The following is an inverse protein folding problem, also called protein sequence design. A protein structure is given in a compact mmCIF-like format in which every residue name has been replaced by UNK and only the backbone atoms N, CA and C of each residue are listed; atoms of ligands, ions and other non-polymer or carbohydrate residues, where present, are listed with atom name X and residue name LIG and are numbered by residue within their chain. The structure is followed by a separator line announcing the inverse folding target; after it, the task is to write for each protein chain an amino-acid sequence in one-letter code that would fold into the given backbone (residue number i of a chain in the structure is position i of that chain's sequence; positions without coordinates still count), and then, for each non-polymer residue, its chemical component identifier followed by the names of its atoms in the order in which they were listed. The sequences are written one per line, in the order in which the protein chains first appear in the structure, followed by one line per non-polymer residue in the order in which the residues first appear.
data_IF_161101092549
#
_entry.id   IF_161101092549
#
_cell.length_a   1.000
_cell.length_b   1.000
_cell.length_c   1.000
_cell.angle_alpha   90.00
_cell.angle_beta   90.00
_cell.angle_gamma   90.00
#
_symmetry.space_group_name_H-M   'P 1'
#
loop_
_entity.id
_entity.type
_entity.pdbx_description
1 polymer ?
#
# COMPACT_ATOMS: atom_id res chain seq x y z
N UNK A 1 17.18 -45.98 111.69
CA UNK A 1 15.87 -45.58 111.64
C UNK A 1 15.87 -44.50 111.17
N UNK A 2 14.75 -43.97 110.35
CA UNK A 2 14.45 -42.56 110.40
C UNK A 2 14.56 -41.55 110.86
N UNK A 3 15.24 -40.59 111.14
CA UNK A 3 15.09 -39.74 112.28
C UNK A 3 14.08 -38.36 111.81
N UNK A 4 13.40 -38.54 113.12
CA UNK A 4 11.96 -37.79 113.08
C UNK A 4 12.26 -36.35 114.45
N UNK A 5 11.42 -34.83 113.73
CA UNK A 5 11.18 -34.04 114.75
C UNK A 5 10.01 -34.42 115.15
N UNK A 6 9.52 -34.37 116.45
CA UNK A 6 8.62 -34.95 116.89
C UNK A 6 7.94 -33.46 117.39
N UNK A 7 7.42 -32.62 117.53
CA UNK A 7 6.68 -31.63 117.78
C UNK A 7 5.31 -31.84 118.56
N UNK A 8 5.43 -31.59 119.42
CA UNK A 8 4.11 -31.45 120.61
C UNK A 8 3.86 -31.35 122.14
N UNK A 9 2.71 -31.82 123.01
CA UNK A 9 2.83 -31.63 124.08
C UNK A 9 3.03 -32.82 125.50
N UNK A 10 4.42 -32.05 126.20
CA UNK A 10 4.64 -33.36 127.02
C UNK A 10 3.26 -33.32 127.99
N UNK A 11 2.05 -34.16 128.74
CA UNK A 11 1.46 -34.66 129.60
C UNK A 11 1.82 -35.67 130.71
N UNK A 12 1.24 -35.73 132.24
CA UNK A 12 1.79 -35.94 132.80
C UNK A 12 -0.11 -36.81 133.59
N UNK A 13 0.54 -37.99 134.12
CA UNK A 13 -0.34 -38.54 134.50
C UNK A 13 -0.21 -38.49 136.23
N UNK A 14 -0.74 -37.81 136.73
CA UNK A 14 -0.97 -37.79 138.40
C UNK A 14 -0.79 -39.03 139.29
N UNK A 15 0.42 -39.18 139.98
CA UNK A 15 0.17 -40.15 140.84
C UNK A 15 0.84 -41.58 140.37
N UNK A 16 1.75 -41.17 139.03
CA UNK A 16 2.41 -42.28 138.56
C UNK A 16 3.60 -40.91 137.87
N UNK A 17 4.94 -41.60 138.17
CA UNK A 17 5.81 -40.54 137.65
C UNK A 17 6.49 -41.14 135.88
N UNK A 18 4.60 -41.33 135.19
CA UNK A 18 5.07 -41.36 133.54
C UNK A 18 4.64 -40.13 132.45
N UNK A 19 5.60 -39.75 132.09
CA UNK A 19 5.29 -39.24 130.78
C UNK A 19 4.84 -39.33 129.80
N UNK A 20 3.77 -38.66 129.10
CA UNK A 20 3.70 -39.09 127.67
C UNK A 20 3.41 -37.64 127.16
N UNK A 21 4.13 -38.08 125.70
CA UNK A 21 4.10 -36.98 124.98
C UNK A 21 3.16 -37.23 124.05
N UNK A 22 1.96 -36.01 123.56
CA UNK A 22 1.26 -35.69 122.52
C UNK A 22 1.68 -35.23 121.32
N UNK A 23 2.27 -35.84 120.26
CA UNK A 23 2.51 -35.42 119.20
C UNK A 23 1.63 -34.73 118.58
N UNK A 24 1.40 -33.25 117.98
CA UNK A 24 0.94 -32.76 117.69
C UNK A 24 1.66 -32.07 115.93
N UNK A 25 3.02 -32.45 115.05
CA UNK A 25 3.23 -32.93 114.32
C UNK A 25 4.40 -33.51 114.57
N UNK A 26 4.68 -34.07 113.31
CA UNK A 26 5.78 -34.97 112.92
C UNK A 26 6.36 -34.83 111.42
N UNK A 27 7.67 -34.50 111.41
CA UNK A 27 8.68 -33.85 110.53
C UNK A 27 9.66 -34.65 110.47
N UNK A 28 10.04 -35.36 109.28
CA UNK A 28 11.63 -35.82 108.80
C UNK A 28 12.73 -35.14 109.01
N UNK A 29 13.56 -35.39 110.22
CA UNK A 29 14.61 -34.78 110.47
C UNK A 29 15.42 -34.45 109.51
N UNK A 30 16.12 -32.93 109.16
CA UNK A 30 17.04 -32.94 107.68
C UNK A 30 16.66 -32.09 107.01
N UNK A 31 14.72 -32.58 106.25
CA UNK A 31 14.55 -31.76 104.92
C UNK A 31 14.41 -30.50 104.86
N UNK A 32 14.46 -29.83 105.77
CA UNK A 32 14.62 -28.13 105.56
C UNK A 32 15.68 -27.44 105.48
N UNK A 33 17.22 -28.42 105.98
CA UNK A 33 18.60 -28.14 105.44
C UNK A 33 18.56 -28.25 104.19
N UNK A 34 18.00 -29.42 104.05
CA UNK A 34 18.54 -29.89 102.69
C UNK A 34 17.46 -29.09 101.48
N UNK A 35 16.81 -28.40 101.77
CA UNK A 35 15.99 -27.02 100.74
C UNK A 35 16.28 -26.04 101.24
N UNK A 36 16.84 -25.68 102.50
CA UNK A 36 18.00 -24.63 102.62
C UNK A 36 19.14 -24.47 101.45
N UNK A 37 19.67 -25.49 101.62
CA UNK A 37 21.10 -25.53 100.34
C UNK A 37 20.83 -25.98 99.00
N UNK A 38 19.39 -26.69 98.73
CA UNK A 38 18.76 -26.59 97.35
C UNK A 38 18.39 -24.71 96.87
N UNK A 39 17.96 -24.55 97.52
CA UNK A 39 17.79 -22.95 97.49
C UNK A 39 18.86 -22.27 97.49
N UNK A 40 20.03 -22.58 98.05
CA UNK A 40 21.42 -21.52 98.15
C UNK A 40 21.73 -22.12 96.59
N UNK A 41 22.51 -23.53 96.40
CA UNK A 41 22.93 -24.02 95.26
C UNK A 41 22.10 -23.10 93.95
N UNK A 42 20.61 -23.32 93.89
CA UNK A 42 20.00 -22.22 92.69
C UNK A 42 19.72 -20.61 92.41
N UNK A 43 20.16 -20.28 93.42
CA UNK A 43 20.46 -18.91 93.56
C UNK A 43 21.99 -18.38 92.89
N UNK A 44 23.15 -19.37 93.59
CA UNK A 44 24.20 -19.67 92.75
C UNK A 44 24.24 -20.11 91.81
N UNK A 45 23.87 -21.30 91.15
CA UNK A 45 23.95 -21.47 89.77
C UNK A 45 22.73 -20.45 88.37
N UNK A 46 21.85 -19.55 89.54
CA UNK A 46 21.22 -18.98 88.71
C UNK A 46 21.91 -17.52 88.20
N UNK A 47 22.66 -16.99 89.46
CA UNK A 47 23.45 -16.17 89.26
C UNK A 47 25.10 -16.32 88.23
N UNK A 48 24.83 -17.16 88.03
CA UNK A 48 25.63 -18.06 86.85
C UNK A 48 24.94 -17.65 85.18
N UNK A 49 23.63 -17.65 85.22
CA UNK A 49 22.87 -17.74 84.16
C UNK A 49 22.84 -19.25 83.28
N UNK A 50 22.85 -20.28 84.25
CA UNK A 50 22.77 -21.31 84.10
C UNK A 50 21.64 -22.13 83.90
N UNK A 51 20.69 -21.10 84.21
CA UNK A 51 18.75 -21.71 83.84
C UNK A 51 18.18 -20.70 82.55
N UNK A 52 18.93 -19.88 82.14
CA UNK A 52 18.85 -18.75 81.35
C UNK A 52 18.12 -19.41 79.88
N UNK A 53 16.49 -19.29 79.81
CA UNK A 53 15.63 -19.66 78.43
C UNK A 53 16.55 -19.69 76.98
N UNK A 54 17.54 -18.60 77.25
CA UNK A 54 18.50 -18.15 76.09
C UNK A 54 19.25 -18.96 75.42
N UNK A 55 19.64 -20.01 76.68
CA UNK A 55 20.66 -21.00 76.40
C UNK A 55 20.13 -22.63 75.97
N UNK A 56 18.43 -22.31 75.86
CA UNK A 56 18.16 -23.68 75.63
C UNK A 56 17.86 -23.83 74.32
N UNK A 57 18.23 -25.21 74.19
CA UNK A 57 18.19 -25.18 72.59
C UNK A 57 17.28 -25.82 72.17
N UNK A 58 16.28 -25.84 70.41
CA UNK A 58 15.57 -26.33 70.41
C UNK A 58 15.53 -27.64 69.89
N UNK A 59 14.50 -28.74 70.31
CA UNK A 59 14.43 -30.05 70.25
C UNK A 59 14.47 -30.28 68.65
N UNK A 60 15.44 -30.77 67.94
CA UNK A 60 15.17 -31.78 66.34
C UNK A 60 14.00 -32.18 66.12
N UNK A 61 13.32 -31.62 65.19
CA UNK A 61 11.44 -32.20 64.94
C UNK A 61 11.62 -33.82 64.60
N UNK A 62 12.68 -34.19 64.29
CA UNK A 62 12.69 -35.80 64.06
C UNK A 62 14.34 -36.37 63.94
N UNK A 63 14.56 -36.61 65.30
CA UNK A 63 16.00 -36.96 65.81
C UNK A 63 15.72 -38.95 65.13
N UNK A 64 17.16 -38.79 64.67
CA UNK A 64 17.42 -40.21 63.86
C UNK A 64 17.79 -40.92 64.98
N UNK A 65 18.87 -41.01 66.61
CA UNK A 65 19.46 -41.45 67.96
C UNK A 65 18.62 -40.80 68.88
N UNK A 66 18.24 -41.37 69.77
CA UNK A 66 17.95 -40.87 71.00
C UNK A 66 18.86 -41.52 72.18
N UNK A 67 19.59 -41.01 72.81
CA UNK A 67 20.41 -41.31 74.07
C UNK A 67 19.81 -40.79 75.06
N UNK A 68 19.89 -42.49 75.69
CA UNK A 68 18.97 -42.51 77.08
C UNK A 68 19.69 -42.85 78.27
N UNK A 69 19.88 -41.75 79.62
CA UNK A 69 20.91 -41.66 80.99
C UNK A 69 19.65 -42.09 82.05
N UNK A 70 20.02 -43.86 82.51
CA UNK A 70 19.12 -44.24 83.27
C UNK A 70 19.46 -45.28 83.51
N UNK A 71 18.72 -46.32 84.77
CA UNK A 71 19.02 -47.73 84.88
C UNK A 71 18.56 -48.68 83.78
N UNK A 72 19.27 -49.56 83.11
CA UNK A 72 19.40 -50.61 82.16
C UNK A 72 18.05 -51.62 82.58
N UNK A 73 18.07 -51.93 84.02
CA UNK A 73 16.88 -52.86 84.43
C UNK A 73 15.77 -52.43 84.85
N UNK A 74 15.53 -50.89 85.14
CA UNK A 74 14.08 -50.50 85.68
C UNK A 74 12.87 -50.79 84.91
N UNK A 75 11.63 -50.52 84.64
CA UNK A 75 10.23 -50.24 84.51
C UNK A 75 10.48 -48.97 83.52
N UNK A 76 11.17 -47.73 84.08
CA UNK A 76 11.79 -46.24 83.31
C UNK A 76 11.96 -46.74 81.56
N UNK A 77 13.03 -47.67 81.38
CA UNK A 77 13.71 -47.93 79.93
C UNK A 77 12.84 -48.43 79.19
N UNK A 78 11.99 -49.15 79.82
CA UNK A 78 10.34 -49.67 79.24
C UNK A 78 9.60 -49.27 78.53
N UNK A 79 9.33 -48.22 79.49
CA UNK A 79 8.17 -47.30 78.95
C UNK A 79 8.79 -46.39 78.30
N UNK A 80 9.87 -46.22 78.46
CA UNK A 80 10.55 -44.80 77.28
C UNK A 80 10.10 -45.44 76.03
N UNK A 81 11.35 -47.04 76.10
CA UNK A 81 11.23 -47.78 74.47
C UNK A 81 10.05 -48.62 74.23
N UNK A 82 8.46 -48.67 74.85
CA UNK A 82 7.32 -49.37 74.07
C UNK A 82 7.08 -47.60 74.19
N UNK A 83 6.75 -46.45 74.42
CA UNK A 83 6.58 -45.13 73.80
C UNK A 83 6.70 -44.76 72.66
N UNK A 84 8.27 -45.05 72.66
CA UNK A 84 9.01 -44.54 71.03
C UNK A 84 8.56 -45.39 70.24
N UNK A 85 8.43 -46.82 70.62
CA UNK A 85 7.80 -47.95 69.63
C UNK A 85 6.51 -47.61 68.88
N UNK A 86 5.45 -47.17 69.79
CA UNK A 86 4.62 -46.86 69.28
C UNK A 86 4.19 -45.57 68.72
N UNK A 87 5.02 -44.16 69.22
CA UNK A 87 4.49 -43.07 68.23
C UNK A 87 5.19 -42.40 67.70
N UNK A 88 6.97 -43.16 67.45
CA UNK A 88 7.57 -43.23 65.97
C UNK A 88 8.76 -43.94 66.90
N UNK A 89 8.75 -45.13 65.88
CA UNK A 89 10.62 -45.90 66.07
C UNK A 89 11.60 -45.43 65.19
N UNK A 90 12.74 -44.77 66.89
CA UNK A 90 13.64 -44.22 66.40
C UNK A 90 14.77 -45.31 67.00
N UNK A 91 16.11 -45.00 66.36
CA UNK A 91 17.20 -45.90 67.50
C UNK A 91 17.71 -45.01 68.96
N UNK A 92 17.36 -46.15 69.88
CA UNK A 92 18.17 -45.78 71.12
C UNK A 92 19.35 -46.08 71.74
N UNK A 93 19.69 -45.77 72.21
CA UNK A 93 21.35 -45.44 72.82
C UNK A 93 20.88 -45.58 74.05
N UNK A 94 20.92 -46.45 74.67
CA UNK A 94 21.01 -46.57 76.64
C UNK A 94 22.61 -46.43 77.12
N UNK A 95 23.05 -45.41 77.92
CA UNK A 95 24.29 -45.30 78.64
C UNK A 95 23.55 -45.84 80.17
N UNK A 96 23.98 -46.61 80.50
CA UNK A 96 23.72 -47.54 81.58
C UNK A 96 24.16 -46.47 82.76
N UNK A 97 23.47 -46.43 84.12
CA UNK A 97 23.90 -45.18 85.14
C UNK A 97 23.19 -45.67 86.35
N UNK A 98 23.61 -46.16 87.52
CA UNK A 98 23.06 -45.70 89.12
C UNK A 98 22.32 -43.85 89.14
N UNK A 99 20.63 -44.05 89.52
CA UNK A 99 19.98 -43.05 89.47
C UNK A 99 19.81 -42.76 91.08
N UNK A 100 20.45 -43.58 91.36
CA UNK A 100 19.90 -42.97 93.32
C UNK A 100 21.60 -43.54 94.31
N UNK A 101 21.66 -42.73 95.00
CA UNK A 101 22.75 -43.13 96.03
C UNK A 101 24.52 -42.72 95.88
N UNK A 102 25.20 -42.27 96.43
CA UNK A 102 26.12 -41.26 96.47
C UNK A 102 26.91 -41.26 95.06
N UNK A 103 26.80 -41.94 94.52
CA UNK A 103 27.82 -41.82 93.41
C UNK A 103 27.00 -42.10 91.71
N UNK A 104 25.66 -41.96 92.01
CA UNK A 104 24.94 -41.24 90.82
C UNK A 104 24.92 -39.93 90.64
N UNK A 105 25.31 -38.71 91.01
CA UNK A 105 25.51 -37.75 90.60
C UNK A 105 26.50 -37.55 89.04
N UNK A 106 27.91 -38.56 90.32
CA UNK A 106 28.84 -38.38 88.77
C UNK A 106 28.88 -39.74 87.83
N UNK A 107 28.17 -40.68 87.79
CA UNK A 107 27.58 -41.33 86.55
C UNK A 107 26.64 -40.63 85.92
N UNK A 108 26.03 -39.86 86.07
CA UNK A 108 24.97 -39.74 85.35
C UNK A 108 25.85 -38.19 84.55
N UNK A 109 26.43 -37.60 84.93
CA UNK A 109 27.07 -35.94 84.58
C UNK A 109 28.30 -36.67 83.57
N UNK A 110 29.26 -37.94 84.19
CA UNK A 110 29.85 -38.59 83.16
C UNK A 110 29.67 -39.63 81.85
N UNK A 111 28.02 -39.77 82.23
CA UNK A 111 27.25 -40.24 80.39
C UNK A 111 26.47 -38.80 79.94
N UNK A 112 26.43 -38.08 80.56
CA UNK A 112 26.08 -37.26 79.54
C UNK A 112 26.93 -36.04 78.83
N UNK A 113 28.99 -36.20 79.40
CA UNK A 113 29.69 -35.95 79.07
C UNK A 113 30.34 -36.87 78.15
N UNK A 114 29.94 -38.18 78.55
CA UNK A 114 30.50 -39.29 77.15
C UNK A 114 29.60 -39.69 75.91
N UNK A 115 27.97 -38.87 75.92
CA UNK A 115 27.21 -39.09 74.69
C UNK A 115 27.68 -38.03 74.24
N UNK A 116 28.00 -36.34 74.67
CA UNK A 116 28.79 -35.32 74.13
C UNK A 116 29.93 -35.69 73.25
N UNK A 117 30.87 -36.70 73.75
CA UNK A 117 32.43 -36.89 73.58
C UNK A 117 32.06 -38.30 72.18
N UNK A 118 30.54 -38.33 71.55
CA UNK A 118 30.78 -39.30 70.61
C UNK A 118 30.92 -38.59 69.04
N UNK A 119 32.01 -39.01 68.60
CA UNK A 119 32.24 -38.93 67.58
C UNK A 119 30.66 -38.60 66.58
N UNK A 120 30.68 -37.53 65.65
CA UNK A 120 29.71 -38.27 64.79
C UNK A 120 29.79 -39.50 63.98
N UNK A 121 30.85 -39.16 63.31
CA UNK A 121 31.19 -40.64 62.54
C UNK A 121 32.23 -41.82 63.17
N UNK A 122 31.49 -41.89 64.60
CA UNK A 122 32.03 -43.04 64.90
C UNK A 122 31.41 -44.19 65.03
N UNK A 123 31.67 -45.71 65.25
CA UNK A 123 31.10 -46.96 65.45
C UNK A 123 29.75 -46.60 65.99
N UNK A 124 29.48 -46.23 67.08
CA UNK A 124 28.56 -45.45 67.84
C UNK A 124 27.93 -44.42 67.20
N UNK A 125 27.19 -43.91 66.65
CA UNK A 125 26.91 -42.32 66.73
C UNK A 125 26.30 -41.56 67.44
N UNK A 126 26.54 -40.30 67.60
CA UNK A 126 26.24 -39.69 68.41
C UNK A 126 24.77 -39.37 68.53
N UNK A 127 23.73 -39.14 69.68
CA UNK A 127 22.44 -38.75 69.80
C UNK A 127 22.36 -37.65 69.11
N UNK A 128 20.98 -37.32 68.84
CA UNK A 128 20.87 -35.99 68.12
C UNK A 128 19.73 -35.09 69.77
N UNK A 129 19.31 -36.14 70.60
CA UNK A 129 18.94 -35.72 71.81
C UNK A 129 19.20 -36.85 72.97
N UNK A 130 19.36 -35.97 74.21
CA UNK A 130 19.62 -36.75 75.44
C UNK A 130 18.71 -36.50 76.17
N UNK A 131 17.80 -37.86 76.70
CA UNK A 131 16.60 -38.18 77.89
C UNK A 131 17.47 -38.69 79.05
N UNK A 132 17.34 -37.69 80.39
CA UNK A 132 17.86 -38.36 81.57
C UNK A 132 16.61 -38.50 82.22
N UNK A 133 16.90 -39.75 82.88
CA UNK A 133 15.37 -39.89 83.03
C UNK A 133 14.94 -41.17 84.57
N UNK A 134 14.20 -40.98 85.08
CA UNK A 134 14.05 -41.62 86.58
C UNK A 134 12.80 -41.95 86.69
N UNK A 135 12.38 -42.85 87.55
CA UNK A 135 11.37 -43.06 87.86
C UNK A 135 10.87 -42.70 89.38
N UNK A 136 9.75 -42.43 89.85
CA UNK A 136 9.49 -41.82 91.82
C UNK A 136 10.72 -42.51 92.61
N UNK A 137 10.86 -41.88 93.38
CA UNK A 137 11.95 -41.86 94.53
C UNK A 137 11.08 -41.13 95.31
N UNK A 138 11.79 -40.80 96.85
CA UNK A 138 11.73 -40.10 97.84
C UNK A 138 12.53 -38.72 97.33
N UNK A 139 12.66 -37.78 98.04
CA UNK A 139 13.50 -36.51 97.96
C UNK A 139 14.91 -36.75 98.41
N UNK A 140 14.53 -37.11 98.99
CA UNK A 140 16.52 -37.99 99.32
C UNK A 140 17.00 -38.93 98.21
N UNK A 141 16.24 -39.60 97.54
CA UNK A 141 16.63 -40.54 96.35
C UNK A 141 17.02 -39.42 95.14
N UNK A 142 16.02 -38.44 95.40
CA UNK A 142 15.72 -37.14 93.54
C UNK A 142 17.33 -36.43 93.84
N UNK A 143 17.85 -36.63 94.71
CA UNK A 143 18.90 -35.36 95.33
C UNK A 143 20.14 -35.52 94.78
N UNK A 144 20.56 -36.65 94.07
CA UNK A 144 21.63 -36.58 92.99
C UNK A 144 21.85 -35.95 91.81
N UNK A 145 20.64 -35.44 91.37
CA UNK A 145 20.35 -34.79 90.43
C UNK A 145 20.15 -33.05 90.81
N UNK A 146 20.50 -32.73 92.03
CA UNK A 146 20.59 -31.38 92.37
C UNK A 146 22.14 -30.84 92.63
N UNK A 147 22.95 -31.66 92.37
CA UNK A 147 24.00 -31.72 92.61
C UNK A 147 24.88 -30.95 91.34
N UNK A 148 25.95 -29.73 91.78
CA UNK A 148 26.11 -29.11 90.74
C UNK A 148 26.87 -29.91 89.48
N UNK A 149 27.38 -30.96 89.84
CA UNK A 149 28.16 -31.25 88.72
C UNK A 149 26.98 -31.88 87.26
N UNK A 150 26.25 -32.39 87.99
CA UNK A 150 25.00 -33.14 86.99
C UNK A 150 24.18 -31.72 86.55
N UNK A 151 23.80 -30.50 87.37
CA UNK A 151 23.27 -29.20 86.62
C UNK A 151 24.13 -28.63 85.57
N UNK A 152 25.45 -28.82 85.64
CA UNK A 152 26.86 -27.99 84.84
C UNK A 152 27.09 -28.75 83.89
N UNK A 153 27.13 -30.28 84.21
CA UNK A 153 26.59 -31.26 82.51
C UNK A 153 25.78 -31.14 81.76
N UNK A 154 24.82 -30.85 82.42
CA UNK A 154 23.30 -30.35 81.47
C UNK A 154 23.40 -29.41 80.74
N UNK A 155 23.61 -28.14 81.36
CA UNK A 155 23.85 -26.76 80.82
C UNK A 155 25.15 -26.59 79.71
N UNK A 156 25.89 -27.28 80.11
CA UNK A 156 27.09 -27.26 78.90
C UNK A 156 27.05 -28.43 78.06
N UNK A 157 25.91 -29.45 77.91
CA UNK A 157 25.60 -30.20 77.40
C UNK A 157 25.36 -30.25 75.22
N UNK A 158 26.47 -30.42 74.64
CA UNK A 158 26.08 -29.50 73.57
C UNK A 158 25.24 -30.33 72.53
N UNK A 159 24.66 -31.41 72.90
CA UNK A 159 23.47 -32.39 72.76
C UNK A 159 22.21 -31.98 73.07
N UNK A 160 21.09 -31.62 72.65
CA UNK A 160 19.72 -31.25 73.09
C UNK A 160 19.30 -31.95 74.41
N UNK A 161 19.48 -31.65 75.48
CA UNK A 161 18.85 -32.12 76.79
C UNK A 161 17.45 -32.27 77.33
N UNK A 162 17.19 -33.54 77.55
CA UNK A 162 15.17 -33.59 78.30
C UNK A 162 15.53 -34.61 79.83
N UNK A 163 15.24 -33.35 80.29
CA UNK A 163 14.78 -34.04 81.90
C UNK A 163 13.43 -34.90 82.23
N UNK A 164 13.44 -35.92 82.78
CA UNK A 164 12.09 -36.82 82.94
C UNK A 164 12.53 -37.52 84.48
N UNK A 165 12.65 -36.43 85.81
CA UNK A 165 13.20 -36.57 86.23
C UNK A 165 12.53 -36.37 87.72
N UNK A 166 12.11 -35.04 87.83
CA UNK A 166 11.02 -34.91 89.06
C UNK A 166 9.41 -34.79 87.87
N UNK A 167 8.78 -35.30 89.42
CA UNK A 167 7.14 -35.34 89.01
C UNK A 167 6.60 -33.61 89.47
N UNK A 168 5.49 -33.32 89.06
CA UNK A 168 4.62 -31.93 88.73
C UNK A 168 5.20 -30.92 90.11
N UNK A 169 5.42 -31.75 91.31
CA UNK A 169 5.77 -31.20 92.69
C UNK A 169 6.89 -31.03 93.09
N UNK A 170 8.03 -31.85 92.14
CA UNK A 170 9.27 -32.49 92.45
C UNK A 170 10.33 -32.04 91.69
N UNK A 171 10.36 -29.95 91.61
CA UNK A 171 11.20 -29.76 90.58
C UNK A 171 12.51 -29.71 90.67
N UNK A 172 13.47 -30.32 90.21
CA UNK A 172 15.18 -30.83 90.37
C UNK A 172 16.19 -29.48 89.56
N UNK A 173 17.40 -28.85 89.84
CA UNK A 173 17.97 -28.64 88.87
C UNK A 173 18.58 -28.79 88.02
N UNK A 174 18.57 -30.05 87.54
CA UNK A 174 18.82 -30.69 86.27
C UNK A 174 17.57 -29.99 85.37
N UNK A 175 16.43 -30.28 86.09
CA UNK A 175 14.88 -29.50 85.39
C UNK A 175 14.66 -28.03 85.09
N UNK A 176 15.54 -27.46 85.15
CA UNK A 176 15.83 -25.95 85.23
C UNK A 176 17.21 -25.68 84.25
N UNK A 177 18.11 -26.60 83.89
CA UNK A 177 18.96 -26.56 82.77
C UNK A 177 18.95 -27.34 82.08
N UNK A 178 18.05 -28.20 81.94
CA UNK A 178 17.81 -28.92 80.51
C UNK A 178 16.89 -28.02 79.60
N UNK A 179 17.07 -28.37 78.22
CA UNK A 179 16.47 -27.16 77.20
C UNK A 179 15.03 -27.98 77.49
N UNK A 180 14.56 -28.93 77.58
CA UNK A 180 13.08 -29.37 78.05
C UNK A 180 12.85 -30.16 79.36
N UNK A 181 11.88 -29.75 80.54
CA UNK A 181 11.25 -30.46 81.41
C UNK A 181 10.07 -31.73 80.40
N UNK A 182 10.13 -32.88 81.30
CA UNK A 182 9.33 -33.76 81.04
C UNK A 182 8.80 -34.01 82.41
N UNK A 183 7.40 -33.96 82.32
CA UNK A 183 6.77 -34.29 83.63
C UNK A 183 6.51 -36.10 84.30
N UNK A 184 7.08 -36.88 83.34
CA UNK A 184 7.12 -38.26 83.37
C UNK A 184 8.47 -38.89 82.35
N UNK A 185 8.79 -40.00 82.46
CA UNK A 185 9.88 -40.93 81.49
C UNK A 185 9.03 -40.83 80.33
N UNK A 186 7.67 -41.51 80.32
CA UNK A 186 6.86 -41.75 78.84
C UNK A 186 6.66 -39.99 78.14
N UNK A 187 6.07 -39.12 78.81
CA UNK A 187 6.35 -38.00 77.95
C UNK A 187 7.30 -37.24 77.74
N UNK A 188 8.85 -37.55 78.22
CA UNK A 188 10.00 -37.21 77.41
C UNK A 188 10.39 -37.78 75.88
N UNK A 189 9.70 -39.34 76.12
CA UNK A 189 9.59 -39.83 74.95
C UNK A 189 8.29 -39.21 74.00
N UNK A 190 7.28 -38.65 73.99
CA UNK A 190 6.25 -37.95 73.43
C UNK A 190 7.19 -36.55 73.12
N UNK A 191 8.16 -35.76 73.94
CA UNK A 191 8.11 -34.59 73.38
C UNK A 191 9.33 -35.06 73.07
N UNK A 192 10.34 -36.15 72.41
CA UNK A 192 11.36 -36.39 71.75
C UNK A 192 11.18 -36.57 70.38
N UNK A 193 9.97 -37.12 70.07
CA UNK A 193 9.60 -37.75 68.42
C UNK A 193 7.92 -37.55 68.36
N UNK A 194 7.84 -36.67 67.20
CA UNK A 194 6.60 -36.35 66.11
C UNK A 194 5.69 -37.76 66.01
N UNK A 195 4.45 -37.47 65.64
CA UNK A 195 3.11 -38.70 65.90
C UNK A 195 3.40 -39.99 64.37
N UNK A 196 3.78 -40.54 64.23
CA UNK A 196 3.68 -41.44 63.17
C UNK A 196 2.96 -41.55 62.07
N UNK A 197 1.58 -42.52 62.73
CA UNK A 197 0.42 -42.05 62.44
C UNK A 197 -0.03 -40.64 61.18
N UNK A 198 0.30 -39.85 62.25
CA UNK A 198 0.05 -37.94 60.98
C UNK A 198 0.99 -37.38 60.34
N UNK A 199 2.03 -37.79 60.55
CA UNK A 199 2.98 -37.96 59.65
C UNK A 199 2.88 -38.60 58.08
N UNK A 200 2.36 -39.93 58.33
CA UNK A 200 1.93 -40.92 56.90
C UNK A 200 1.25 -40.13 56.31
N UNK A 201 -0.60 -39.54 57.36
CA UNK A 201 -1.09 -39.01 56.88
C UNK A 201 -1.39 -37.92 55.78
N UNK A 202 -0.19 -36.48 56.53
CA UNK A 202 0.54 -35.85 55.55
C UNK A 202 0.76 -35.94 54.42
N UNK A 203 1.95 -37.09 54.28
CA UNK A 203 2.33 -37.58 53.04
C UNK A 203 1.76 -38.26 51.97
N UNK A 204 0.39 -39.00 52.46
CA UNK A 204 -0.64 -39.73 51.56
C UNK A 204 -1.86 -38.46 51.17
N UNK A 205 -1.78 -37.27 52.23
CA UNK A 205 -2.86 -36.07 51.39
C UNK A 205 -1.68 -35.36 50.63
N UNK A 206 -0.71 -35.25 50.19
CA UNK A 206 -0.02 -34.56 49.78
C UNK A 206 0.60 -35.59 48.48
N UNK A 207 0.46 -36.49 48.67
CA UNK A 207 0.63 -37.67 47.31
C UNK A 207 -0.70 -37.35 46.26
N UNK A 208 -1.96 -37.43 47.37
CA UNK A 208 -3.31 -37.42 46.46
C UNK A 208 -2.93 -36.72 45.59
N UNK A 209 -3.11 -35.09 46.49
CA UNK A 209 -2.95 -33.23 45.80
C UNK A 209 -2.19 -33.47 44.60
N UNK A 210 -0.90 -34.08 44.69
CA UNK A 210 0.19 -34.45 43.73
C UNK A 210 -0.58 -35.03 42.31
N UNK A 211 -1.18 -36.66 42.83
CA UNK A 211 -1.77 -37.36 42.15
C UNK A 211 -2.85 -36.40 40.95
N UNK A 212 -3.69 -35.60 42.02
CA UNK A 212 -4.82 -35.04 41.55
C UNK A 212 -4.40 -33.85 40.18
N UNK A 213 -3.39 -33.08 40.80
CA UNK A 213 -2.69 -31.79 40.36
C UNK A 213 -1.93 -32.43 38.81
N UNK A 214 -0.82 -33.45 38.73
CA UNK A 214 -0.78 -34.70 37.46
C UNK A 214 -1.52 -34.84 36.31
N UNK A 215 -2.70 -35.58 36.81
CA UNK A 215 -4.08 -35.50 36.02
C UNK A 215 -4.60 -34.38 35.52
N UNK A 216 -4.69 -33.26 36.41
CA UNK A 216 -5.05 -32.09 35.52
C UNK A 216 -4.32 -31.48 34.40
N UNK A 217 -2.52 -31.46 34.62
CA UNK A 217 -2.00 -31.26 34.05
C UNK A 217 -2.30 -31.82 32.49
N UNK A 218 -2.21 -33.60 32.78
CA UNK A 218 -2.15 -34.37 31.37
C UNK A 218 -3.67 -33.58 30.74
N UNK A 219 -4.98 -33.84 31.45
CA UNK A 219 -6.02 -34.01 31.00
C UNK A 219 -6.45 -32.24 30.28
N UNK A 220 -5.46 -31.22 30.88
CA UNK A 220 -5.42 -29.83 30.30
C UNK A 220 -4.54 -30.33 28.65
N UNK A 221 -3.64 -30.74 28.38
CA UNK A 221 -2.42 -30.77 27.72
C UNK A 221 -3.48 -31.14 26.46
N UNK A 222 -4.11 -32.70 26.82
CA UNK A 222 -4.68 -33.50 25.77
C UNK A 222 -5.70 -32.83 25.44
N UNK A 223 -6.63 -31.86 26.31
CA UNK A 223 -7.73 -31.02 25.53
C UNK A 223 -6.97 -30.37 24.37
N UNK A 224 -6.01 -29.31 24.51
CA UNK A 224 -5.20 -28.29 24.15
C UNK A 224 -5.00 -29.40 22.83
N UNK A 225 -4.08 -30.19 22.64
CA UNK A 225 -3.97 -31.17 21.47
C UNK A 225 -5.10 -31.89 20.49
N UNK A 226 -6.00 -31.54 21.46
CA UNK A 226 -7.32 -32.06 20.53
C UNK A 226 -7.66 -30.83 20.11
N UNK A 227 -7.83 -30.19 20.86
CA UNK A 227 -8.20 -28.66 19.96
C UNK A 227 -7.66 -27.76 18.59
N UNK A 228 -5.88 -28.32 18.78
CA UNK A 228 -5.29 -27.77 17.80
C UNK A 228 -5.37 -29.06 16.97
N UNK A 229 -5.20 -30.26 16.60
CA UNK A 229 -5.65 -31.03 16.44
C UNK A 229 -7.11 -30.81 14.76
N UNK A 230 -8.09 -30.18 15.69
CA UNK A 230 -9.28 -29.86 15.37
C UNK A 230 -9.08 -28.51 14.36
N UNK A 231 -8.08 -27.03 15.09
CA UNK A 231 -7.90 -26.36 14.14
C UNK A 231 -7.34 -26.51 12.89
N UNK A 232 -6.28 -27.56 12.77
CA UNK A 232 -5.61 -28.00 11.58
C UNK A 232 -6.76 -28.18 10.37
N UNK A 233 -6.68 -27.41 8.91
CA UNK A 233 -7.14 -27.83 8.25
C UNK A 233 -6.90 -29.32 7.14
N UNK A 234 -8.02 -30.09 6.99
CA UNK A 234 -8.03 -31.33 5.89
C UNK A 234 -6.89 -31.30 5.16
N UNK A 235 -6.65 -32.56 4.61
CA UNK A 235 -5.87 -32.72 3.79
C UNK A 235 -6.28 -32.05 2.48
N UNK A 236 -7.48 -32.11 1.99
CA UNK A 236 -8.39 -31.88 1.06
C UNK A 236 -8.41 -30.49 0.98
N UNK A 237 -8.29 -29.39 2.08
CA UNK A 237 -8.67 -28.15 2.05
C UNK A 237 -7.14 -27.87 1.82
N UNK A 238 -5.98 -28.21 2.26
CA UNK A 238 -4.68 -27.86 1.94
C UNK A 238 -4.10 -28.54 0.40
N UNK A 239 -4.93 -29.51 0.00
CA UNK A 239 -4.36 -29.98 -1.47
C UNK A 239 -5.19 -29.34 -2.58
N UNK A 240 -6.71 -28.39 -1.98
CA UNK A 240 -7.35 -28.00 -2.93
C UNK A 240 -6.74 -26.48 -4.17
N UNK A 241 -6.11 -25.73 -3.78
CA UNK A 241 -5.37 -25.00 -4.30
C UNK A 241 -4.18 -25.63 -5.16
N UNK A 242 -3.49 -26.14 -5.01
CA UNK A 242 -2.88 -27.39 -5.63
C UNK A 242 -3.32 -28.35 -6.90
N UNK A 243 -4.28 -28.42 -5.92
CA UNK A 243 -5.20 -29.54 -7.27
C UNK A 243 -5.75 -28.62 -8.66
N UNK A 244 -6.69 -27.39 -8.08
CA UNK A 244 -7.10 -26.47 -8.97
C UNK A 244 -6.20 -25.41 -9.66
N UNK A 245 -5.07 -25.57 -9.43
CA UNK A 245 -3.73 -24.73 -10.02
C UNK A 245 -3.49 -25.73 -11.63
N UNK A 246 -3.38 -27.23 -11.03
CA UNK A 246 -2.97 -28.15 -12.03
C UNK A 246 -4.31 -28.27 -12.90
N UNK A 247 -5.26 -28.25 -12.56
CA UNK A 247 -6.56 -28.16 -13.66
C UNK A 247 -6.43 -27.02 -14.34
N UNK A 248 -6.00 -25.74 -13.60
CA UNK A 248 -6.36 -24.68 -14.55
C UNK A 248 -5.18 -24.57 -15.73
N UNK A 249 -4.29 -25.25 -15.27
CA UNK A 249 -2.85 -25.21 -16.23
C UNK A 249 -3.16 -26.73 -17.32
N UNK A 250 -3.67 -27.65 -16.93
CA UNK A 250 -3.95 -28.86 -18.12
C UNK A 250 -5.11 -27.95 -19.35
N UNK A 251 -6.14 -27.21 -18.56
CA UNK A 251 -6.66 -27.02 -19.63
C UNK A 251 -6.27 -26.00 -20.20
N UNK A 252 -5.31 -25.32 -19.63
CA UNK A 252 -4.41 -24.15 -20.46
C UNK A 252 -3.79 -24.91 -21.38
N UNK A 253 -3.09 -25.35 -20.80
CA UNK A 253 -2.15 -26.77 -22.32
C UNK A 253 -2.73 -27.25 -23.25
N UNK A 254 -4.07 -28.08 -23.46
CA UNK A 254 -4.91 -28.60 -24.39
C UNK A 254 -5.00 -26.66 -25.03
N UNK A 255 -5.99 -25.77 -24.11
CA UNK A 255 -6.15 -24.61 -25.18
C UNK A 255 -5.00 -24.12 -26.15
N UNK A 256 -3.71 -24.27 -25.51
CA UNK A 256 -2.78 -23.44 -25.74
C UNK A 256 -1.67 -24.49 -27.13
N UNK A 257 -2.05 -25.48 -27.18
CA UNK A 257 -1.10 -26.25 -27.62
C UNK A 257 -2.24 -26.72 -29.40
N UNK A 258 -3.79 -26.15 -29.25
CA UNK A 258 -4.73 -26.23 -30.36
C UNK A 258 -4.33 -24.97 -30.86
N UNK A 259 -4.07 -24.09 -29.97
CA UNK A 259 -3.78 -22.26 -30.79
C UNK A 259 -2.37 -22.22 -31.67
N UNK A 260 -1.21 -22.45 -30.77
CA UNK A 260 -0.11 -23.09 -31.79
C UNK A 260 -0.20 -24.23 -32.58
N UNK A 261 -1.08 -24.98 -32.53
CA UNK A 261 -1.06 -25.87 -34.50
C UNK A 261 -1.78 -24.96 -35.13
N UNK A 262 -2.87 -24.13 -34.76
CA UNK A 262 -4.17 -23.73 -35.73
C UNK A 262 -3.20 -22.09 -36.21
N UNK A 263 -2.27 -21.98 -35.55
CA UNK A 263 -1.55 -20.62 -36.01
C UNK A 263 0.17 -20.71 -37.02
N UNK A 264 1.03 -22.42 -36.61
CA UNK A 264 1.78 -23.08 -37.58
C UNK A 264 0.64 -23.43 -38.95
N UNK A 265 -0.50 -23.78 -38.66
CA UNK A 265 -1.18 -24.23 -39.86
C UNK A 265 -1.51 -23.17 -41.01
N UNK A 266 -2.08 -21.83 -40.07
CA UNK A 266 -2.66 -20.66 -40.94
C UNK A 266 -1.07 -20.15 -41.59
N UNK A 267 0.34 -20.17 -41.17
CA UNK A 267 1.46 -20.24 -41.56
C UNK A 267 1.68 -21.19 -42.76
N UNK A 268 1.69 -22.09 -42.94
CA UNK A 268 1.26 -23.20 -43.96
C UNK A 268 0.57 -23.06 -45.01
N UNK A 269 -0.53 -22.80 -44.71
CA UNK A 269 -1.69 -22.77 -46.00
C UNK A 269 -1.55 -21.42 -46.40
N UNK A 270 -1.17 -20.01 -46.00
CA UNK A 270 -0.51 -18.96 -46.59
C UNK A 270 1.03 -19.09 -47.38
N UNK A 271 1.38 -19.93 -46.87
CA UNK A 271 2.68 -20.46 -47.88
C UNK A 271 2.28 -21.26 -49.06
N UNK A 272 1.60 -22.27 -48.83
CA UNK A 272 1.14 -23.22 -49.58
C UNK A 272 0.35 -22.47 -50.50
N UNK A 273 -0.80 -21.42 -50.63
CA UNK A 273 -1.46 -20.95 -51.56
C UNK A 273 -0.92 -19.97 -52.31
N UNK A 274 0.53 -19.34 -51.98
CA UNK A 274 1.31 -19.01 -53.55
C UNK A 274 1.80 -19.62 -54.50
N UNK A 275 2.36 -21.49 -53.69
CA UNK A 275 2.55 -22.06 -54.34
C UNK A 275 1.73 -23.19 -55.59
N UNK A 276 0.22 -22.46 -54.85
CA UNK A 276 -0.83 -23.56 -56.35
C UNK A 276 -0.63 -23.53 -57.55
N UNK A 277 -1.03 -24.15 -58.27
CA UNK A 277 -1.08 -24.39 -59.47
C UNK A 277 -2.59 -23.39 -60.03
N UNK A 278 -3.22 -23.06 -59.67
CA UNK A 278 -4.00 -22.22 -60.21
C UNK A 278 -3.55 -20.67 -59.57
N UNK A 279 -2.68 -20.36 -58.70
CA UNK A 279 -2.10 -19.12 -58.25
C UNK A 279 -1.48 -18.98 -59.93
N UNK A 280 -0.28 -19.76 -59.91
CA UNK A 280 0.57 -19.64 -60.79
C UNK A 280 0.04 -19.75 -62.15
N UNK A 281 -1.14 -20.24 -62.23
CA UNK A 281 -1.73 -20.33 -63.43
C UNK A 281 -2.43 -18.45 -63.83
N UNK A 282 -2.80 -18.39 -62.80
CA UNK A 282 -3.35 -17.09 -62.72
C UNK A 282 -2.41 -15.44 -62.78
N UNK A 283 -1.11 -15.76 -62.47
CA UNK A 283 -0.22 -14.89 -61.97
C UNK A 283 0.69 -14.45 -63.77
N UNK A 284 0.23 -16.04 -64.41
CA UNK A 284 1.63 -16.24 -66.23
C UNK A 284 0.05 -15.62 -66.94
N UNK A 285 -1.03 -15.65 -66.52
CA UNK A 285 -2.31 -15.25 -67.49
C UNK A 285 -2.47 -13.50 -67.32
N UNK A 286 -2.43 -13.30 -66.37
CA UNK A 286 -2.11 -11.54 -65.81
C UNK A 286 -0.82 -11.23 -66.54
N UNK A 287 0.35 -12.09 -66.71
CA UNK A 287 1.65 -11.90 -67.33
C UNK A 287 0.93 -11.52 -69.11
N UNK A 288 0.29 -12.48 -69.82
CA UNK A 288 0.37 -12.76 -71.00
C UNK A 288 -1.04 -11.01 -71.16
N UNK A 289 -1.99 -11.55 -70.49
CA UNK A 289 -2.79 -10.34 -70.18
C UNK A 289 -2.30 -8.90 -70.34
N UNK A 290 -1.21 -8.38 -69.65
CA UNK A 290 -0.34 -7.28 -69.94
C UNK A 290 0.64 -7.10 -70.85
N UNK A 291 1.44 -8.28 -71.66
CA UNK A 291 2.07 -8.41 -72.83
C UNK A 291 1.13 -8.24 -74.03
N UNK A 292 -0.13 -8.83 -73.87
CA UNK A 292 -1.14 -8.50 -75.46
C UNK A 292 -1.86 -6.88 -75.36
N UNK A 293 -2.28 -6.33 -73.99
CA UNK A 293 -2.37 -5.07 -73.86
C UNK A 293 -1.24 -4.01 -74.10
N UNK A 294 0.15 -4.11 -73.99
CA UNK A 294 1.26 -3.56 -74.17
C UNK A 294 1.50 -3.26 -75.45
N UNK A 295 1.36 -4.90 -76.32
CA UNK A 295 1.46 -4.90 -77.91
C UNK A 295 0.15 -4.28 -78.75
N UNK A 296 -0.91 -4.48 -78.19
CA UNK A 296 -1.95 -3.62 -78.52
C UNK A 296 -2.18 -1.77 -79.01
N UNK A 297 -1.17 -1.96 -77.96
CA UNK A 297 -1.04 -0.20 -77.53
C UNK A 297 0.11 0.55 -78.51
N UNK A 298 1.10 -0.49 -78.69
CA UNK A 298 2.65 -0.45 -79.58
C UNK A 298 1.74 -0.56 -81.41
N UNK A 299 0.96 -1.02 -81.68
CA UNK A 299 0.08 -1.40 -83.26
C UNK A 299 -0.84 -0.01 -83.27
N UNK A 300 -1.58 0.25 -81.78
CA UNK A 300 -2.37 1.46 -82.22
C UNK A 300 -1.38 2.70 -82.68
N UNK A 301 -0.32 3.11 -81.89
CA UNK A 301 0.51 3.96 -81.72
C UNK A 301 1.22 3.98 -83.17
N UNK A 302 1.73 2.78 -83.64
CA UNK A 302 2.46 3.13 -85.13
C UNK A 302 1.17 3.24 -86.32
N UNK A 303 0.30 2.94 -85.93
CA UNK A 303 -0.85 3.42 -87.05
C UNK A 303 -1.15 5.04 -87.12
N UNK A 304 -1.20 5.54 -85.74
CA UNK A 304 -1.83 6.85 -85.51
C UNK A 304 -0.09 7.79 -86.18
N UNK A 305 0.89 7.58 -85.71
CA UNK A 305 1.68 7.52 -85.95
C UNK A 305 2.53 7.58 -87.97
N UNK A 306 2.27 6.48 -88.17
CA UNK A 306 2.62 6.08 -89.44
C UNK A 306 0.95 7.00 -90.55
N UNK A 307 -0.15 6.89 -90.12
CA UNK A 307 -1.31 7.82 -90.75
C UNK A 307 -0.62 9.49 -90.66
N UNK A 308 -0.45 10.04 -89.49
CA UNK A 308 -0.12 11.53 -89.11
C UNK A 308 1.33 11.61 -90.17
N UNK A 309 2.00 10.69 -90.20
CA UNK A 309 3.32 11.16 -91.09
C UNK A 309 2.82 11.45 -92.67
N UNK A 310 1.80 9.97 -93.12
CA UNK A 310 1.45 10.87 -94.51
C UNK A 310 0.39 11.26 -94.78
N UNK A 311 -0.12 12.16 -94.20
CA UNK A 311 -0.94 13.71 -93.55
C UNK A 311 0.45 14.70 -94.09
N UNK A 312 1.15 14.56 -93.00
CA UNK A 312 2.37 16.06 -92.81
C UNK A 312 2.71 15.88 -94.32
N UNK A 313 3.42 14.16 -95.00
CA UNK A 313 3.92 14.45 -96.48
C UNK A 313 3.27 14.54 -97.65
N UNK A 314 1.96 14.66 -97.67
CA UNK A 314 0.79 14.98 -98.46
C UNK A 314 0.66 16.56 -98.51
N UNK A 315 0.21 16.72 -97.75
CA UNK A 315 -0.06 18.77 -96.78
C UNK A 315 1.99 19.01 -97.71
N UNK A 316 2.49 18.36 -97.64
CA UNK A 316 3.99 19.08 -98.19
C UNK A 316 3.77 19.00 -99.70
N UNK A 317 3.36 18.18 -100.50
CA UNK A 317 3.40 17.45 -101.63
C UNK A 317 2.33 18.82 -102.67
N UNK A 318 1.55 18.75 -101.88
CA UNK A 318 -0.13 19.95 -102.17
C UNK A 318 0.56 21.14 -102.04
N UNK A 319 1.72 21.68 -101.73
CA UNK A 319 2.48 23.09 -101.22
C UNK A 319 3.09 22.96 -102.60
N UNK A 320 4.02 21.87 -103.21
CA UNK A 320 4.84 21.94 -104.06
C UNK A 320 4.20 22.10 -105.35
N UNK A 321 2.96 22.53 -105.41
CA UNK A 321 2.31 21.97 -107.17
C UNK A 321 2.12 23.43 -108.01
N UNK A 322 2.66 23.58 -109.04
CA UNK A 322 2.90 24.60 -110.25
C UNK A 322 1.47 25.34 -110.55
N UNK A 323 0.37 24.41 -110.40
CA UNK A 323 -1.05 24.28 -110.86
C UNK A 323 -1.83 25.73 -110.55
N UNK A 324 -1.31 25.84 -108.99
CA UNK A 324 -1.93 27.72 -108.52
C UNK A 324 -1.40 28.56 -109.17
N UNK A 325 -0.20 28.40 -109.64
CA UNK A 325 0.25 29.46 -109.78
C UNK A 325 0.16 29.69 -111.34
N UNK A 326 -0.11 28.63 -111.97
CA UNK A 326 -0.68 28.78 -113.56
C UNK A 326 -2.06 29.24 -113.36
N UNK A 327 -2.82 28.90 -112.94
CA UNK A 327 -3.95 28.88 -113.08
C UNK A 327 -4.12 30.46 -112.20
N UNK A 328 -3.52 31.26 -111.30
CA UNK A 328 -3.30 32.78 -111.46
C UNK A 328 -2.84 33.57 -112.71
N UNK A 329 -1.35 33.36 -112.68
CA UNK A 329 -1.12 33.19 -114.13
C UNK A 329 -2.09 34.20 -115.36
N UNK A 330 -3.03 32.87 -115.37
CA UNK A 330 -3.78 32.90 -116.41
C UNK A 330 -5.49 33.98 -115.94
N UNK A 331 -5.36 34.19 -114.71
CA UNK A 331 -6.51 35.16 -114.62
C UNK A 331 -6.32 36.57 -114.40
N UNK A 332 -4.81 37.03 -113.79
CA UNK A 332 -4.72 37.79 -114.25
C UNK A 332 -3.99 38.59 -115.64
N UNK A 333 -3.58 37.72 -116.62
CA UNK A 333 -3.48 37.95 -118.24
C UNK A 333 -5.04 38.29 -118.72
N UNK A 334 -6.20 37.96 -118.05
CA UNK A 334 -7.25 38.35 -118.92
C UNK A 334 -7.50 39.66 -118.63
N UNK A 335 -7.81 39.96 -117.45
CA UNK A 335 -7.91 41.45 -116.32
C UNK A 335 -6.89 42.33 -117.15
N UNK A 336 -5.82 41.78 -117.75
CA UNK A 336 -4.92 43.09 -118.21
C UNK A 336 -5.01 43.31 -119.27
N UNK A 337 -5.88 42.41 -120.59
CA UNK A 337 -6.62 42.42 -122.11
C UNK A 337 -7.92 43.19 -121.15
N UNK A 338 -8.49 42.56 -120.52
CA UNK A 338 -10.35 43.77 -120.34
C UNK A 338 -9.87 45.09 -119.89
N UNK A 339 -8.89 45.41 -119.45
CA UNK A 339 -8.89 47.01 -118.60
C UNK A 339 -8.43 47.70 -119.74
N UNK A 340 -6.89 46.55 -121.11
CA UNK A 340 -6.70 47.52 -122.08
C UNK A 340 -7.62 48.09 -123.06
N UNK A 341 -8.82 47.19 -123.18
CA UNK A 341 -9.84 47.63 -124.53
C UNK A 341 -10.92 48.59 -123.60
N UNK A 342 -10.94 48.50 -122.69
CA UNK A 342 -12.16 49.06 -121.68
C UNK A 342 -11.17 50.79 -121.92
N UNK A 343 -9.75 50.82 -121.27
CA UNK A 343 -8.87 52.11 -121.68
C UNK A 343 -9.42 52.31 -123.36
N UNK A 344 -8.86 51.93 -124.53
CA UNK A 344 -8.90 52.59 -125.32
C UNK A 344 -10.49 53.18 -125.71
N UNK A 345 -11.24 52.54 -125.66
CA UNK A 345 -12.24 52.52 -125.90
C UNK A 345 -13.03 53.53 -125.25
N UNK A 346 -12.67 53.86 -123.65
CA UNK A 346 -12.82 55.59 -122.92
C UNK A 346 -12.14 56.25 -123.56
N UNK A 347 -10.26 56.30 -124.33
CA UNK A 347 -9.81 57.50 -124.72
C UNK A 347 -10.83 58.08 -125.94
N UNK A 348 -11.06 56.83 -126.92
CA UNK A 348 -12.21 57.16 -128.23
C UNK A 348 -13.16 58.58 -127.79
N UNK A 349 -13.62 57.88 -126.70
CA UNK A 349 -15.11 59.03 -126.36
C UNK A 349 -14.86 60.00 -125.86
N UNK A 350 -13.56 60.41 -125.12
CA UNK A 350 -13.29 61.74 -124.32
C UNK A 350 -12.68 62.41 -125.86
N UNK A 351 -11.79 61.70 -126.52
CA UNK A 351 -11.87 62.86 -127.98
C UNK A 351 -12.79 63.32 -128.65
N UNK A 352 -13.95 62.47 -128.51
CA UNK A 352 -14.90 62.90 -129.55
C UNK A 352 -15.88 64.51 -128.44
N UNK A 353 -16.32 64.02 -127.05
CA UNK A 353 -16.56 65.04 -126.36
C UNK A 353 -16.13 66.62 -126.52
N UNK A 354 -14.38 66.19 -126.67
CA UNK A 354 -13.85 67.41 -126.47
C UNK A 354 -13.63 68.47 -128.00
N UNK A 355 -14.13 67.44 -129.07
CA UNK A 355 -14.65 68.45 -130.42
C UNK A 355 -15.64 69.12 -130.52
N UNK A 356 -16.89 68.57 -129.94
CA UNK A 356 -18.07 68.61 -129.45
C UNK A 356 -18.23 70.03 -129.03
N UNK A 357 -17.68 70.12 -127.67
CA UNK A 357 -17.30 71.30 -126.85
C UNK A 357 -16.55 72.80 -127.60
N UNK A 358 -15.72 72.29 -128.31
CA UNK A 358 -14.90 73.30 -128.57
C UNK A 358 -16.21 74.30 -130.09
N UNK A 359 -17.01 73.32 -130.30
CA UNK A 359 -18.20 73.52 -131.60
C UNK A 359 -19.27 74.67 -130.87
N UNK A 360 -19.78 74.18 -129.61
CA UNK A 360 -20.59 74.83 -128.59
C UNK A 360 -20.18 75.76 -128.39
N UNK A 361 -18.79 76.43 -128.07
CA UNK A 361 -18.37 77.26 -127.39
C UNK A 361 -18.35 78.37 -128.36
N UNK A 362 -18.00 78.65 -129.41
CA UNK A 362 -17.93 79.65 -130.71
C UNK A 362 -19.40 80.10 -130.75
N UNK A 363 -20.33 79.26 -131.10
CA UNK A 363 -22.05 79.27 -130.80
C UNK A 363 -21.76 80.57 -129.57
N UNK A 364 -22.01 79.99 -128.37
CA UNK A 364 -22.14 80.86 -127.27
C UNK A 364 -21.37 81.89 -126.95
N UNK A 365 -19.92 82.11 -127.64
CA UNK A 365 -19.04 83.71 -127.62
C UNK A 365 -20.41 84.76 -128.55
N UNK A 366 -21.00 84.17 -129.57
CA UNK A 366 -21.24 85.16 -130.58
C UNK A 366 -22.86 85.97 -129.81
N UNK A 367 -23.44 85.01 -129.20
CA UNK A 367 -24.80 85.25 -127.95
C UNK A 367 -24.82 86.26 -126.87
N UNK A 368 -23.73 86.29 -126.27
CA UNK A 368 -23.67 86.88 -124.99
C UNK A 368 -22.82 88.46 -124.98
N UNK A 369 -22.58 88.84 -126.10
CA UNK A 369 -21.99 91.05 -126.02
C UNK A 369 -22.74 91.12 -126.16
N UNK A 370 -22.75 92.05 -124.78
CA UNK A 370 -23.91 93.25 -125.00
C UNK A 370 -24.39 93.99 -125.98
N UNK A 371 -23.52 94.62 -126.56
CA UNK A 371 -23.48 95.24 -127.85
C UNK A 371 -24.48 94.85 -128.93
N UNK A 372 -25.46 93.61 -128.62
CA UNK A 372 -26.08 92.78 -129.57
C UNK A 372 -27.82 93.39 -128.39
N UNK A 373 -27.42 93.33 -127.32
CA UNK A 373 -28.80 94.19 -126.77
C UNK A 373 -28.85 95.32 -126.86
N UNK A 374 -27.88 96.13 -126.66
CA UNK A 374 -27.88 97.53 -126.73
C UNK A 374 -28.81 97.89 -128.00
N UNK A 375 -28.89 97.04 -129.01
CA UNK A 375 -29.03 97.29 -130.54
C UNK A 375 -30.32 96.91 -130.41
N UNK A 376 -31.00 96.32 -129.56
CA UNK A 376 -32.30 95.85 -129.09
C UNK A 376 -33.10 97.01 -128.53
N UNK A 377 -32.96 98.17 -128.11
CA UNK A 377 -33.68 99.27 -127.79
C UNK A 377 -33.68 99.20 -126.37
N UNK A 378 -32.69 98.83 -125.31
CA UNK A 378 -32.91 98.66 -123.96
C UNK A 378 -31.98 99.64 -123.62
N UNK A 379 -32.09 100.43 -122.46
CA UNK A 379 -31.32 101.62 -121.71
C UNK A 379 -30.68 100.86 -120.30
N UNK A 380 -29.69 101.37 -119.87
CA UNK A 380 -29.07 101.19 -118.53
C UNK A 380 -28.65 102.19 -117.14
N UNK A 381 -30.00 101.73 -116.33
CA UNK A 381 -29.77 102.91 -114.89
C UNK A 381 -28.67 102.48 -114.64
N UNK A 382 -27.84 104.32 -113.80
CA UNK A 382 -27.03 104.12 -113.17
C UNK A 382 -26.62 104.87 -112.15
N UNK A 383 -26.02 104.57 -110.83
CA UNK A 383 -25.57 106.05 -109.89
C UNK A 383 -24.49 106.58 -110.02
N UNK A 384 -24.04 107.47 -110.79
CA UNK A 384 -22.99 107.57 -111.33
C UNK A 384 -22.37 106.65 -112.31
N UNK A 385 -21.19 105.89 -112.29
CA UNK A 385 -20.71 104.88 -112.86
C UNK A 385 -21.08 103.54 -112.56
N UNK A 386 -21.96 103.40 -111.43
CA UNK A 386 -22.26 102.13 -111.24
C UNK A 386 -23.66 101.73 -111.84
N UNK A 387 -23.89 100.64 -112.37
CA UNK A 387 -25.33 100.28 -113.12
C UNK A 387 -25.93 100.02 -111.44
N UNK A 388 -27.42 100.22 -111.85
CA UNK A 388 -28.21 100.21 -110.42
C UNK A 388 -29.30 98.81 -111.05
N UNK A 389 -28.91 97.88 -110.24
CA UNK A 389 -29.67 96.86 -110.49
C UNK A 389 -30.97 96.53 -109.45
N UNK A 390 -31.17 97.13 -108.79
CA UNK A 390 -32.18 97.15 -107.35
C UNK A 390 -32.52 98.22 -107.32
N UNK A 391 -34.46 98.74 -107.25
CA UNK A 391 -34.69 99.95 -106.52
C UNK A 391 -34.18 99.96 -104.99
N UNK A 392 -34.17 99.31 -104.54
CA UNK A 392 -33.62 99.30 -102.90
C UNK A 392 -31.76 99.78 -102.67
N UNK A 393 -31.21 99.95 -103.92
CA UNK A 393 -29.59 100.76 -103.72
C UNK A 393 -29.88 102.39 -104.19
N UNK A 394 -31.50 102.46 -103.68
CA UNK A 394 -31.32 104.24 -103.90
C UNK A 394 -32.18 104.92 -102.58
N UNK A 395 -30.75 105.37 -102.13
CA UNK A 395 -31.33 105.84 -100.70
C UNK A 395 -32.36 107.38 -100.83
N UNK A 396 -32.79 107.68 -100.22
CA UNK A 396 -33.54 108.92 -99.57
C UNK A 396 -32.89 110.13 -100.10
N UNK A 397 -32.95 110.68 -101.72
CA UNK A 397 -32.46 111.62 -101.31
C UNK A 397 -31.00 112.00 -103.27
N UNK A 398 -31.45 110.76 -103.50
CA UNK A 398 -29.94 110.54 -104.51
C UNK A 398 -30.30 110.64 -105.89
N UNK A 399 -29.60 111.10 -106.69
CA UNK A 399 -29.85 110.89 -108.31
C UNK A 399 -29.02 109.96 -109.24
N UNK A 400 -29.56 109.88 -110.43
CA UNK A 400 -29.84 108.39 -111.03
C UNK A 400 -29.54 108.74 -112.66
N UNK A 401 -28.49 108.64 -113.01
CA UNK A 401 -28.30 108.74 -115.04
C UNK A 401 -29.06 107.47 -115.33
N UNK A 402 -29.19 107.81 -116.63
CA UNK A 402 -29.71 106.52 -117.32
C UNK A 402 -29.15 106.97 -119.10
N UNK A 403 -28.53 105.14 -119.59
CA UNK A 403 -27.34 105.01 -120.70
C UNK A 403 -28.27 104.31 -121.58
N UNK A 404 -28.55 105.30 -122.83
CA UNK A 404 -28.61 104.21 -123.92
C UNK A 404 -27.86 103.83 -125.02
N UNK A 405 -28.15 103.42 -126.21
CA UNK A 405 -27.02 102.97 -127.24
C UNK A 405 -26.39 104.66 -127.85
N UNK A 406 -26.73 105.58 -127.31
CA UNK A 406 -26.14 106.61 -127.42
C UNK A 406 -26.11 107.85 -126.63
N UNK A 407 -26.66 108.04 -125.22
CA UNK A 407 -26.64 109.12 -124.15
C UNK A 407 -26.87 108.82 -123.11
N UNK A 408 -26.13 109.62 -122.16
CA UNK A 408 -26.89 109.96 -120.82
C UNK A 408 -27.68 110.75 -120.21
N UNK A 409 -28.56 110.75 -118.80
CA UNK A 409 -29.42 111.76 -118.46
C UNK A 409 -30.11 111.09 -116.52
N UNK A 410 -30.15 112.55 -116.09
CA UNK A 410 -30.28 111.94 -114.00
C UNK A 410 -31.86 112.15 -113.13
N UNK A 411 -31.71 111.94 -112.24
CA UNK A 411 -33.19 111.98 -110.80
C UNK A 411 -32.75 111.61 -109.48
N UNK A 412 -33.97 111.69 -108.84
CA UNK A 412 -33.61 111.93 -106.91
C UNK A 412 -35.28 111.43 -106.37
N UNK A 413 -35.24 111.24 -105.05
CA UNK A 413 -35.98 110.42 -104.02
C UNK A 413 -36.34 110.71 -102.27
N UNK A 414 -37.16 110.01 -101.29
CA UNK A 414 -37.34 110.55 -100.25
C UNK A 414 -37.78 109.19 -99.67
N UNK A 415 -38.39 109.05 -98.43
CA UNK A 415 -38.98 108.01 -97.45
C UNK A 415 -40.26 108.09 -96.74
N UNK A 416 -40.94 107.02 -96.45
CA UNK A 416 -42.08 106.95 -95.57
C UNK A 416 -43.10 105.82 -95.86
N UNK A 417 -43.64 105.03 -95.63
CA UNK A 417 -44.71 103.73 -95.84
C UNK A 417 -45.94 104.75 -95.79
N UNK A 418 -47.34 104.29 -97.07
CA UNK A 418 -47.51 102.71 -96.84
C UNK A 418 -48.28 101.81 -98.30
N UNK A 419 -48.83 100.76 -97.83
CA UNK A 419 -49.48 100.04 -98.55
C UNK A 419 -49.80 100.09 -100.11
N UNK A 420 -50.10 98.96 -101.08
CA UNK A 420 -51.71 98.90 -101.90
C UNK A 420 -50.96 98.22 -103.34
N UNK A 421 -51.75 97.17 -103.45
CA UNK A 421 -51.98 96.51 -105.09
C UNK A 421 -52.16 97.68 -105.89
N UNK A 422 -52.59 98.00 -107.65
CA UNK A 422 -52.68 96.55 -108.34
C UNK A 422 -52.58 95.27 -110.01
N UNK A 423 -52.83 94.60 -110.06
CA UNK A 423 -53.19 93.83 -111.43
C UNK A 423 -53.23 94.66 -112.41
N UNK A 424 -52.12 93.57 -113.41
CA UNK A 424 -52.91 92.54 -114.84
C UNK A 424 -53.04 93.38 -116.04
N UNK A 425 -52.36 92.38 -117.53
CA UNK A 425 -53.34 92.20 -118.72
C UNK A 425 -51.78 91.45 -119.52
N UNK A 426 -52.40 90.95 -120.41
CA UNK A 426 -51.56 89.56 -121.30
C UNK A 426 -51.67 89.95 -122.56
N UNK A 427 -52.21 89.13 -123.68
CA UNK A 427 -50.51 88.32 -124.40
C UNK A 427 -51.55 88.09 -125.49
N UNK A 428 -50.58 87.68 -126.71
CA UNK A 428 -51.07 86.68 -127.97
C UNK A 428 -50.00 85.92 -128.78
N UNK A 429 -50.42 84.75 -129.66
CA UNK A 429 -49.52 83.65 -130.44
C UNK A 429 -49.56 83.64 -131.76
N UNK A 430 -49.33 82.22 -132.34
CA UNK A 430 -48.60 81.66 -132.88
C UNK A 430 -48.37 81.20 -134.59
N UNK A 431 -47.47 80.22 -134.82
CA UNK A 431 -47.29 80.07 -136.17
C UNK A 431 -46.02 78.43 -136.64
N UNK A 432 -46.68 78.19 -137.39
CA UNK A 432 -45.93 76.85 -138.14
C UNK A 432 -44.74 77.48 -139.29
N UNK A 433 -44.32 76.33 -140.31
CA UNK A 433 -44.33 74.81 -140.52
C UNK A 433 -43.03 74.53 -140.98
N UNK A 434 -42.06 73.02 -141.38
CA UNK A 434 -42.75 71.39 -141.03
C UNK A 434 -41.75 71.06 -141.56
N UNK A 435 -41.86 69.49 -141.78
CA UNK A 435 -41.30 68.58 -142.51
C UNK A 435 -40.28 68.30 -143.28
N UNK A 436 -39.26 67.59 -142.86
CA UNK A 436 -38.94 66.55 -143.28
C UNK A 436 -38.24 65.09 -142.74
N UNK A 437 -37.84 63.84 -143.48
CA UNK A 437 -37.43 62.63 -142.62
C UNK A 437 -36.42 62.48 -141.97
#
# INVERSE_FOLDING_TARGET
GVEVVATGRLTTYPGQSKYQIVIEALEPAGIGALMALLEERRKTLAAEGLFDEGRKKPLPYLPRVIGVVTSPTGAVIRDILHRLTDRFPVRVLVWPVRVQGDTAAAEVAAAIHGFNALSPAGPIPRPDVVIVARGGGSLEDLWSFNEEIVVRAAAESAIPLISAVGHETDWTLIDQAADRRAPTPTAAAEIAVPVRSELLAAVDTLAARHRGATGRLIETARRDLLAAARALPRADDLLAIPRRTVDDLGSRLGRGLIANARTHRVAFERSAARLSVSGLKRFVGQGRERVANLDARRRQAFLVLSQRRRAEMTATARRLRPEPIVERLAGERRRLADAGSTSERSLRLLIAQKRDRVAALDQLLRSLSYRSVLARGYALVRAGDRPVHSAAEVGAGATLDIEFHDGRVSAETTSGTPARKPSRKPPVPPGTQGSLF
#
